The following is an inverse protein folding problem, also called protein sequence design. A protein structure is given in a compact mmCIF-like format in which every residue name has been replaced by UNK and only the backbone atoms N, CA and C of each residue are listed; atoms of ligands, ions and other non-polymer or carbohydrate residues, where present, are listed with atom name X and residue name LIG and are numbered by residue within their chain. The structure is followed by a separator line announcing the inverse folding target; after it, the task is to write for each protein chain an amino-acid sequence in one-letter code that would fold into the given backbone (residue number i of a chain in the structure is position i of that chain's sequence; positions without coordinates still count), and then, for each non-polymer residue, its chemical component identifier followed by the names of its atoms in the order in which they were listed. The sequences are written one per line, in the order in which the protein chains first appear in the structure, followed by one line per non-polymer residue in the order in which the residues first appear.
data_IF_020166863632
#
_entry.id   IF_020166863632
#
_cell.length_a   1.000
_cell.length_b   1.000
_cell.length_c   1.000
_cell.angle_alpha   90.00
_cell.angle_beta   90.00
_cell.angle_gamma   90.00
#
_symmetry.space_group_name_H-M   'P 1'
#
loop_
_entity.id
_entity.type
_entity.pdbx_description
1 polymer ?
#
# COMPACT_ATOMS: atom_id res chain seq x y z
N UNK A 1 -18.14 31.82 -20.79
CA UNK A 1 -18.30 31.83 -19.76
C UNK A 1 -17.31 30.77 -18.99
N UNK A 2 -16.50 31.79 -17.97
CA UNK A 2 -15.53 31.04 -17.64
C UNK A 2 -16.09 30.39 -16.13
N UNK A 3 -15.82 29.19 -15.75
CA UNK A 3 -16.72 28.54 -14.40
C UNK A 3 -15.36 28.54 -13.21
N UNK A 4 -15.19 29.51 -12.22
CA UNK A 4 -14.35 29.45 -10.82
C UNK A 4 -15.15 28.26 -10.25
N UNK A 5 -14.00 27.10 -10.44
CA UNK A 5 -14.41 25.94 -8.41
C UNK A 5 -13.62 26.27 -7.56
N UNK A 6 -13.80 26.81 -6.60
CA UNK A 6 -13.46 26.74 -5.29
C UNK A 6 -12.56 25.66 -5.03
N UNK A 7 -11.67 25.16 -3.99
CA UNK A 7 -10.65 23.93 -3.88
C UNK A 7 -10.39 24.63 -2.34
N UNK A 8 -10.42 23.25 -1.69
CA UNK A 8 -10.64 23.25 -0.08
C UNK A 8 -9.48 24.29 0.70
N UNK A 9 -10.31 24.57 1.95
CA UNK A 9 -9.81 25.59 3.08
C UNK A 9 -8.76 24.92 3.94
N UNK A 10 -7.65 25.48 4.13
CA UNK A 10 -7.15 25.58 5.54
C UNK A 10 -8.12 26.75 6.34
N UNK A 11 -8.62 26.36 7.58
CA UNK A 11 -9.65 26.85 8.35
C UNK A 11 -11.14 27.28 8.04
N UNK A 12 -11.63 26.64 6.79
CA UNK A 12 -12.48 26.82 6.55
C UNK A 12 -12.80 28.20 5.22
N UNK A 13 -11.94 29.33 5.08
CA UNK A 13 -12.11 30.59 4.62
C UNK A 13 -11.49 30.11 3.04
N UNK A 14 -12.82 30.04 1.88
CA UNK A 14 -12.49 30.13 0.70
C UNK A 14 -11.12 31.35 0.08
N UNK A 15 -10.07 30.09 -0.53
CA UNK A 15 -9.21 30.96 -1.15
C UNK A 15 -8.96 30.95 -3.06
N UNK A 16 -8.82 32.09 -3.71
CA UNK A 16 -9.48 32.20 -5.12
C UNK A 16 -7.77 32.32 -5.79
N UNK A 17 -6.64 31.41 -5.28
CA UNK A 17 -5.34 31.53 -5.18
C UNK A 17 -4.86 30.31 -6.70
N UNK A 18 -5.92 29.46 -7.17
CA UNK A 18 -5.25 28.47 -8.07
C UNK A 18 -6.03 28.39 -9.13
N UNK A 19 -5.43 29.42 -10.09
CA UNK A 19 -6.16 29.36 -11.41
C UNK A 19 -5.92 28.69 -12.64
N UNK A 20 -4.67 27.84 -12.07
CA UNK A 20 -4.14 27.24 -13.47
C UNK A 20 -4.23 25.57 -12.94
N UNK A 21 -5.38 25.00 -12.14
CA UNK A 21 -4.44 23.25 -11.30
C UNK A 21 -5.72 22.88 -12.55
N UNK A 22 -5.97 21.88 -13.23
CA UNK A 22 -6.77 20.59 -13.51
C UNK A 22 -7.58 20.67 -12.52
N UNK A 23 -8.68 20.66 -12.20
CA UNK A 23 -10.17 20.06 -11.25
C UNK A 23 -10.12 19.03 -11.75
N UNK A 24 -9.64 17.70 -10.49
CA UNK A 24 -10.41 16.44 -11.03
C UNK A 24 -12.18 16.66 -11.26
N UNK A 25 -12.41 16.37 -12.28
CA UNK A 25 -14.13 16.20 -12.85
C UNK A 25 -14.94 14.96 -11.96
N UNK A 26 -15.81 14.96 -11.28
CA UNK A 26 -16.91 14.09 -10.50
C UNK A 26 -16.93 13.20 -11.91
N UNK A 27 -16.73 11.93 -12.09
CA UNK A 27 -17.46 10.90 -12.65
C UNK A 27 -18.81 10.57 -12.26
N UNK A 28 -19.28 10.34 -13.05
CA UNK A 28 -20.58 9.69 -12.68
C UNK A 28 -20.48 8.23 -12.23
N UNK A 29 -20.59 7.67 -11.11
CA UNK A 29 -20.11 6.26 -10.56
C UNK A 29 -20.65 5.11 -11.18
N UNK A 30 -21.10 5.18 -12.33
CA UNK A 30 -21.03 4.44 -13.49
C UNK A 30 -20.51 4.00 -14.76
N UNK A 31 -19.56 5.53 -15.02
CA UNK A 31 -18.30 5.63 -15.95
C UNK A 31 -16.72 5.12 -15.62
N UNK A 32 -16.92 5.32 -14.11
CA UNK A 32 -15.60 4.13 -13.49
C UNK A 32 -15.40 3.25 -13.14
N UNK A 33 -14.90 1.61 -13.72
CA UNK A 33 -15.21 1.02 -13.64
C UNK A 33 -14.43 0.60 -11.74
N UNK A 34 -15.74 -0.23 -11.71
CA UNK A 34 -15.39 -0.44 -10.08
C UNK A 34 -13.58 -0.76 -9.56
N UNK A 35 -13.29 -0.12 -8.42
CA UNK A 35 -12.19 -0.20 -7.83
C UNK A 35 -10.79 -1.54 -8.39
N UNK A 36 -12.15 -2.38 -7.81
CA UNK A 36 -11.62 -3.85 -7.85
C UNK A 36 -11.07 -4.43 -9.37
N UNK A 37 -11.90 -4.00 -9.82
CA UNK A 37 -11.53 -3.98 -11.41
C UNK A 37 -10.72 -3.40 -12.00
N UNK A 38 -9.65 -2.74 -11.34
CA UNK A 38 -8.56 -1.73 -11.90
C UNK A 38 -7.39 -2.93 -11.14
N UNK A 39 -7.67 -3.90 -10.88
CA UNK A 39 -6.31 -4.47 -9.87
C UNK A 39 -5.57 -5.17 -11.41
N UNK A 40 -4.52 -4.71 -11.78
CA UNK A 40 -3.81 -5.14 -12.81
C UNK A 40 -2.75 -6.45 -12.01
N UNK A 41 -2.84 -6.40 -10.80
CA UNK A 41 -1.74 -7.02 -9.89
C UNK A 41 -1.99 -8.66 -9.97
N UNK A 42 -1.52 -9.44 -10.69
CA UNK A 42 -1.83 -10.96 -10.42
C UNK A 42 -1.31 -11.54 -9.38
N UNK A 43 -2.19 -11.95 -8.67
CA UNK A 43 -1.57 -12.99 -7.32
C UNK A 43 -1.52 -14.21 -7.96
N UNK A 44 -0.17 -14.95 -7.14
CA UNK A 44 0.02 -16.38 -7.24
C UNK A 44 0.33 -17.41 -5.67
N UNK A 45 -0.21 -18.02 -5.43
CA UNK A 45 0.24 -18.90 -4.32
C UNK A 45 1.03 -19.73 -4.51
N UNK A 46 2.28 -19.65 -4.12
CA UNK A 46 3.39 -20.61 -4.05
C UNK A 46 3.68 -21.55 -2.97
N UNK A 47 3.54 -22.58 -2.99
CA UNK A 47 3.55 -23.31 -2.03
C UNK A 47 4.84 -23.77 -1.23
N UNK A 48 5.84 -23.59 -2.52
CA UNK A 48 7.33 -24.40 -2.17
C UNK A 48 8.36 -23.06 -2.64
N UNK A 49 9.40 -23.80 -2.33
CA UNK A 49 10.50 -23.15 -2.68
C UNK A 49 10.99 -22.99 -4.65
N UNK A 50 10.90 -24.33 -5.18
CA UNK A 50 11.37 -24.81 -6.36
C UNK A 50 10.32 -23.85 -7.30
N UNK A 51 8.89 -23.30 -7.02
CA UNK A 51 8.01 -22.55 -7.37
C UNK A 51 8.72 -20.81 -7.10
N UNK A 52 8.94 -20.93 -6.02
CA UNK A 52 9.56 -19.26 -5.86
C UNK A 52 10.01 -19.08 -6.81
N UNK A 53 11.53 -20.01 -6.59
CA UNK A 53 12.71 -19.67 -7.78
C UNK A 53 12.12 -19.54 -8.70
N UNK A 54 11.40 -20.06 -9.59
CA UNK A 54 11.08 -20.40 -10.82
C UNK A 54 10.21 -19.28 -11.11
N UNK A 55 9.47 -18.47 -10.39
CA UNK A 55 8.60 -17.35 -10.43
C UNK A 55 9.34 -16.18 -10.26
N UNK A 56 10.74 -16.36 -9.88
CA UNK A 56 11.43 -15.15 -9.02
C UNK A 56 12.62 -14.13 -10.03
N UNK A 57 11.52 -13.78 -11.05
CA UNK A 57 12.62 -13.00 -12.07
C UNK A 57 12.67 -11.40 -11.87
N UNK A 58 12.30 -10.56 -10.83
CA UNK A 58 12.30 -9.54 -10.17
C UNK A 58 13.63 -9.50 -9.63
N UNK A 59 13.87 -7.78 -10.05
CA UNK A 59 15.07 -7.24 -9.49
C UNK A 59 15.03 -7.10 -7.63
N UNK A 60 13.97 -6.96 -7.31
CA UNK A 60 14.11 -6.63 -5.78
C UNK A 60 12.95 -7.63 -5.22
N UNK A 61 13.01 -8.20 -3.89
CA UNK A 61 11.71 -9.26 -3.67
C UNK A 61 11.41 -8.63 -2.45
N UNK A 62 10.34 -9.01 -1.96
CA UNK A 62 9.91 -8.20 -0.52
C UNK A 62 9.13 -9.24 0.06
N UNK A 63 10.08 -9.39 0.87
CA UNK A 63 9.19 -10.84 2.19
C UNK A 63 8.92 -10.19 3.31
N UNK A 64 7.63 -10.54 3.91
CA UNK A 64 7.01 -10.08 4.92
C UNK A 64 6.20 -11.43 5.55
N UNK A 65 6.36 -11.20 6.68
CA UNK A 65 6.17 -12.51 8.06
C UNK A 65 5.73 -11.92 8.74
N UNK A 66 4.22 -12.15 9.75
CA UNK A 66 3.78 -11.76 10.19
C UNK A 66 3.23 -13.00 11.45
N UNK A 67 3.78 -12.84 12.91
CA UNK A 67 3.95 -13.40 14.07
C UNK A 67 2.95 -13.03 14.96
N UNK A 68 2.06 -13.86 16.09
CA UNK A 68 1.43 -13.93 17.07
C UNK A 68 1.56 -15.33 18.15
N UNK A 69 2.48 -15.20 19.06
CA UNK A 69 3.01 -15.79 20.02
C UNK A 69 2.77 -14.89 21.60
N UNK A 70 2.09 -15.89 22.28
CA UNK A 70 1.61 -15.43 24.02
C UNK A 70 1.65 -14.10 24.02
N UNK A 71 0.14 -13.97 23.09
CA UNK A 71 -0.75 -12.83 22.89
C UNK A 71 0.18 -11.46 22.34
N UNK A 72 2.00 -11.24 22.13
CA UNK A 72 2.52 -10.30 21.72
C UNK A 72 2.19 -10.55 19.84
N UNK A 73 1.78 -9.98 18.98
CA UNK A 73 1.89 -9.69 17.74
C UNK A 73 3.39 -8.92 17.10
N UNK A 74 3.92 -9.64 16.15
CA UNK A 74 4.94 -8.84 15.53
C UNK A 74 4.52 -9.11 13.76
N UNK A 75 5.31 -7.89 13.19
CA UNK A 75 5.41 -8.34 11.76
C UNK A 75 6.80 -7.87 11.42
N UNK A 76 7.67 -8.35 10.42
CA UNK A 76 8.61 -8.42 9.68
C UNK A 76 8.49 -7.98 8.14
N UNK A 77 9.56 -6.97 7.54
CA UNK A 77 9.30 -7.03 6.31
C UNK A 77 10.70 -6.80 5.99
N UNK A 78 11.61 -7.77 4.96
CA UNK A 78 12.57 -7.51 4.25
C UNK A 78 12.65 -7.18 2.98
N UNK A 79 13.95 -6.65 2.37
CA UNK A 79 13.90 -6.45 1.28
C UNK A 79 15.43 -7.26 0.30
N UNK A 80 14.88 -7.78 -0.73
CA UNK A 80 16.16 -8.32 -0.99
C UNK A 80 16.48 -8.10 -2.84
N UNK A 81 18.25 -7.64 -2.76
CA UNK A 81 18.03 -7.49 -4.72
C UNK A 81 18.82 -9.21 -4.50
N UNK A 82 18.43 -10.09 -5.43
CA UNK A 82 19.28 -11.04 -5.72
C UNK A 82 19.39 -12.46 -4.39
N UNK A 83 20.35 -12.38 -4.28
CA UNK A 83 20.81 -12.99 -2.91
C UNK A 83 21.66 -12.58 -1.35
N UNK A 84 21.15 -10.62 -1.56
CA UNK A 84 21.73 -10.03 -0.88
C UNK A 84 20.43 -9.01 0.02
N UNK A 85 20.15 -9.39 1.30
CA UNK A 85 19.53 -8.37 2.22
C UNK A 85 19.77 -7.03 2.06
N UNK A 86 19.18 -5.84 1.68
CA UNK A 86 19.09 -4.92 1.53
C UNK A 86 18.51 -3.82 2.73
N UNK A 87 17.32 -4.20 2.91
CA UNK A 87 16.48 -3.60 3.80
C UNK A 87 15.90 -4.54 4.80
N UNK A 88 15.79 -3.83 6.19
CA UNK A 88 14.86 -4.61 7.31
C UNK A 88 14.43 -3.61 8.05
N UNK A 89 12.87 -4.09 8.36
CA UNK A 89 12.11 -3.49 9.06
C UNK A 89 10.67 -4.84 9.72
N UNK A 90 11.46 -4.17 11.85
CA UNK A 90 10.51 -5.18 12.47
C UNK A 90 9.79 -4.15 13.62
N UNK A 91 8.94 -4.74 13.31
CA UNK A 91 7.73 -3.92 14.06
C UNK A 91 6.98 -4.61 15.74
N UNK A 92 6.97 -4.24 16.64
CA UNK A 92 6.36 -4.64 17.43
C UNK A 92 4.92 -3.84 18.02
N UNK A 93 4.08 -4.26 18.22
CA UNK A 93 2.63 -3.29 18.52
C UNK A 93 2.07 -4.22 19.77
N UNK A 94 0.53 -3.43 20.48
CA UNK A 94 0.45 -4.33 22.06
C UNK A 94 -0.36 -5.36 21.53
N UNK A 95 -0.91 -5.80 21.98
CA UNK A 95 -1.53 -7.41 22.01
C UNK A 95 -2.67 -7.33 21.62
N UNK A 96 -3.50 -6.50 21.27
CA UNK A 96 -4.88 -6.09 20.79
C UNK A 96 -5.15 -5.98 19.67
N UNK A 97 -3.77 -5.55 19.30
CA UNK A 97 -3.49 -6.06 17.24
C UNK A 97 -4.07 -7.53 16.93
N UNK A 98 -4.03 -7.25 15.48
CA UNK A 98 -4.15 -8.89 14.52
C UNK A 98 -3.14 -8.58 13.92
N UNK A 99 -2.05 -9.76 13.98
CA UNK A 99 -1.35 -10.14 12.46
C UNK A 99 -1.47 -9.62 11.20
N UNK A 100 -2.55 -9.49 10.81
CA UNK A 100 -3.11 -8.88 9.33
C UNK A 100 -2.56 -7.35 10.06
N UNK A 101 -3.17 -6.23 10.89
CA UNK A 101 -3.19 -4.90 11.07
C UNK A 101 -1.43 -4.67 11.00
N UNK A 102 -0.76 -5.36 11.84
CA UNK A 102 0.86 -5.41 11.61
C UNK A 102 1.48 -5.16 10.60
N UNK A 103 1.21 -6.49 9.95
CA UNK A 103 1.02 -6.31 8.58
C UNK A 103 1.06 -5.36 7.35
N UNK A 104 -0.06 -5.12 7.45
CA UNK A 104 0.02 -3.74 6.74
C UNK A 104 0.69 -2.39 7.46
N UNK A 105 0.83 -2.15 8.57
CA UNK A 105 1.46 -1.14 9.24
C UNK A 105 2.69 -1.54 8.44
N UNK A 106 3.37 -2.56 8.52
CA UNK A 106 4.44 -2.44 7.81
C UNK A 106 5.24 -1.86 7.01
N UNK A 107 3.77 -2.48 5.69
CA UNK A 107 4.07 -1.35 4.39
C UNK A 107 3.83 -0.49 4.49
N UNK A 108 2.91 -0.17 5.25
CA UNK A 108 2.38 1.51 5.41
C UNK A 108 4.17 2.60 6.04
N UNK A 109 4.89 1.74 6.85
CA UNK A 109 6.08 2.52 7.50
C UNK A 109 7.19 2.23 6.63
N UNK A 110 7.59 1.43 5.37
CA UNK A 110 8.37 0.70 4.93
C UNK A 110 8.64 1.76 3.63
#
# INVERSE_FOLDING_TARGET
MRSCGAVWCKDGVPQWAIEDREVERISLPLRSPHPACHIDLQFKCQVDQEQLMANNGHDFNIYKDGSKIEGKVNAALSVWRGAAETKTLKLALPSDCTVYQKELLTIYKF
#
